data_IF_062352226053
#
_entry.id   IF_062352226053
#
_cell.length_a   1.000
_cell.length_b   1.000
_cell.length_c   1.000
_cell.angle_alpha   90.00
_cell.angle_beta   90.00
_cell.angle_gamma   90.00
#
_symmetry.space_group_name_H-M   'P 1'
#
loop_
_entity.id
_entity.type
_entity.pdbx_description
1 polymer ?
#
# COMPACT_ATOMS: atom_id res chain seq x y z
N UNK A 1 -19.95 6.59 -6.58
CA UNK A 1 -20.45 5.91 -8.00
C UNK A 1 -20.95 4.66 -7.23
N UNK A 2 -21.81 3.91 -7.23
CA UNK A 2 -22.74 2.89 -6.22
C UNK A 2 -23.95 2.21 -7.01
N UNK A 3 -24.47 1.24 -6.88
CA UNK A 3 -25.85 0.68 -7.00
C UNK A 3 -27.01 0.91 -6.46
N UNK A 4 -27.86 1.32 -7.10
CA UNK A 4 -28.91 1.98 -5.98
C UNK A 4 -30.27 1.09 -6.50
N UNK A 5 -30.30 0.11 -7.03
CA UNK A 5 -30.90 -0.81 -7.55
C UNK A 5 -30.33 -2.56 -8.17
N UNK A 6 -31.10 -3.25 -7.25
CA UNK A 6 -30.42 -4.74 -7.02
C UNK A 6 -30.91 -5.93 -7.26
N UNK A 7 -31.23 -6.32 -8.03
CA UNK A 7 -31.52 -7.70 -8.66
C UNK A 7 -30.93 -8.73 -8.70
N UNK A 8 -30.95 -9.51 -7.75
CA UNK A 8 -30.26 -10.75 -7.55
C UNK A 8 -31.26 -12.06 -8.04
N UNK A 9 -30.58 -13.13 -8.68
CA UNK A 9 -31.22 -14.18 -8.97
C UNK A 9 -31.01 -15.51 -9.06
N UNK A 10 -31.19 -17.05 -8.56
CA UNK A 10 -30.73 -18.13 -8.24
C UNK A 10 -31.24 -19.13 -9.38
N UNK A 11 -30.50 -19.55 -10.16
CA UNK A 11 -31.54 -20.90 -11.00
C UNK A 11 -32.83 -19.88 -12.24
N UNK A 12 -31.99 -18.58 -12.78
CA UNK A 12 -33.25 -17.78 -12.96
C UNK A 12 -34.12 -17.80 -12.16
N UNK A 13 -34.62 -17.80 -10.65
CA UNK A 13 -35.65 -17.37 -9.95
C UNK A 13 -35.11 -15.73 -9.61
N UNK A 14 -36.34 -14.71 -9.36
CA UNK A 14 -35.89 -13.83 -8.14
C UNK A 14 -35.31 -14.35 -7.00
N UNK A 15 -34.38 -13.78 -6.68
CA UNK A 15 -34.45 -13.88 -4.71
C UNK A 15 -34.33 -12.52 -4.24
N UNK A 16 -34.10 -11.39 -5.13
CA UNK A 16 -34.12 -10.07 -4.69
C UNK A 16 -34.42 -9.36 -5.22
N UNK A 17 -35.35 -8.04 -5.38
CA UNK A 17 -35.33 -6.71 -6.13
C UNK A 17 -35.54 -5.85 -5.33
N UNK A 18 -34.91 -4.65 -5.00
CA UNK A 18 -35.09 -3.85 -3.99
C UNK A 18 -34.06 -2.40 -4.48
N UNK A 19 -34.05 -1.45 -3.55
CA UNK A 19 -33.38 -0.55 -3.54
C UNK A 19 -32.41 -1.11 -2.33
N UNK A 20 -30.58 -0.73 -2.33
CA UNK A 20 -30.09 -0.72 -1.80
C UNK A 20 -29.62 0.51 -1.24
N UNK A 21 -29.14 0.70 -0.08
CA UNK A 21 -28.65 1.96 0.70
C UNK A 21 -27.35 2.29 0.09
N UNK A 22 -27.28 3.91 -0.02
CA UNK A 22 -25.95 4.47 -0.16
C UNK A 22 -25.01 4.41 0.92
N UNK A 23 -23.45 3.44 0.63
CA UNK A 23 -22.60 3.60 1.56
C UNK A 23 -22.49 4.81 2.06
N UNK A 24 -22.37 5.22 3.49
CA UNK A 24 -21.79 6.46 4.44
C UNK A 24 -20.56 6.36 4.47
N UNK A 25 -19.92 7.43 4.20
CA UNK A 25 -18.40 7.28 5.00
C UNK A 25 -17.93 8.40 5.95
N UNK A 26 -19.42 8.57 6.86
CA UNK A 26 -18.71 8.68 8.36
C UNK A 26 -17.88 7.27 9.16
N UNK A 27 -16.93 7.51 9.96
CA UNK A 27 -16.56 6.57 10.75
C UNK A 27 -17.82 6.55 11.80
N UNK A 28 -17.98 5.11 12.63
CA UNK A 28 -17.53 4.81 13.66
C UNK A 28 -18.88 3.60 14.15
N UNK A 29 -18.68 2.01 14.33
CA UNK A 29 -18.70 1.08 14.79
C UNK A 29 -19.84 0.40 14.02
N UNK A 30 -20.06 -0.08 12.89
CA UNK A 30 -20.67 -1.06 12.63
C UNK A 30 -20.43 -1.65 11.17
N UNK A 31 -20.78 -3.01 11.31
CA UNK A 31 -20.64 -3.70 9.74
C UNK A 31 -21.00 -2.98 8.63
N UNK A 32 -20.02 -2.76 7.56
CA UNK A 32 -20.50 -1.99 6.49
C UNK A 32 -20.96 -2.75 5.50
N UNK A 33 -22.70 -3.20 5.74
CA UNK A 33 -23.09 -4.48 4.66
C UNK A 33 -24.77 -4.43 4.65
N UNK A 34 -25.31 -4.11 3.89
CA UNK A 34 -27.15 -4.05 3.96
C UNK A 34 -27.36 -5.64 4.11
N UNK A 35 -27.44 -6.63 5.11
CA UNK A 35 -27.79 -7.71 5.17
C UNK A 35 -29.49 -8.13 4.68
N UNK A 36 -29.06 -8.33 3.42
CA UNK A 36 -30.47 -9.01 2.52
C UNK A 36 -30.27 -10.25 3.14
N UNK A 37 -31.90 -10.73 3.80
CA UNK A 37 -32.08 -11.75 4.41
C UNK A 37 -33.31 -12.71 3.66
N UNK A 38 -32.45 -13.93 2.51
CA UNK A 38 -33.58 -14.67 1.59
C UNK A 38 -33.98 -15.38 1.80
N UNK A 39 -34.61 -15.44 2.76
CA UNK A 39 -35.50 -16.39 3.74
C UNK A 39 -37.34 -15.90 4.08
N UNK A 40 -37.78 -16.50 3.82
CA UNK A 40 -39.15 -15.66 4.91
C UNK A 40 -39.86 -17.30 5.36
N UNK A 41 -38.63 -18.20 5.92
CA UNK A 41 -38.75 -18.67 6.77
C UNK A 41 -38.44 -17.93 8.19
N UNK A 42 -40.02 -18.36 9.22
CA UNK A 42 -40.20 -17.73 10.38
C UNK A 42 -39.08 -17.77 11.63
N UNK A 43 -39.14 -19.45 11.58
CA UNK A 43 -37.96 -19.92 12.47
C UNK A 43 -36.21 -19.80 12.02
N UNK A 44 -35.92 -19.62 11.04
CA UNK A 44 -34.74 -19.31 10.43
C UNK A 44 -34.47 -17.47 11.17
N UNK A 45 -35.37 -16.79 10.93
CA UNK A 45 -36.05 -15.15 11.36
C UNK A 45 -35.42 -15.39 12.60
N UNK A 46 -36.21 -16.06 13.37
CA UNK A 46 -36.11 -15.94 14.75
C UNK A 46 -35.10 -16.33 15.68
N UNK A 47 -34.12 -17.43 14.83
CA UNK A 47 -32.82 -17.90 15.41
C UNK A 47 -31.95 -16.70 14.94
N UNK A 48 -31.81 -15.70 13.30
CA UNK A 48 -31.17 -14.55 13.82
C UNK A 48 -31.29 -13.77 14.43
N UNK A 49 -32.87 -13.76 14.62
CA UNK A 49 -32.72 -12.53 15.78
C UNK A 49 -31.99 -12.30 16.88
N UNK A 50 -32.24 -13.95 17.20
CA UNK A 50 -31.55 -13.97 18.79
C UNK A 50 -29.99 -14.64 18.75
N UNK A 51 -29.22 -14.32 17.94
CA UNK A 51 -27.98 -14.09 17.94
C UNK A 51 -27.64 -12.97 17.36
N UNK A 52 -28.62 -12.13 16.92
CA UNK A 52 -28.06 -10.96 16.44
C UNK A 52 -27.97 -9.50 17.31
N UNK A 53 -26.39 -8.92 17.66
CA UNK A 53 -25.89 -8.51 18.94
C UNK A 53 -26.38 -7.06 18.49
N UNK A 54 -26.58 -6.73 17.17
CA UNK A 54 -27.28 -5.28 16.69
C UNK A 54 -28.65 -5.00 16.98
N UNK A 55 -29.73 -6.20 17.11
CA UNK A 55 -30.64 -6.19 17.49
C UNK A 55 -31.01 -5.65 18.75
N UNK A 56 -30.23 -6.24 20.12
CA UNK A 56 -30.28 -6.34 21.44
C UNK A 56 -30.08 -4.68 21.56
N UNK A 57 -28.68 -4.70 20.90
CA UNK A 57 -28.32 -2.90 21.37
C UNK A 57 -29.83 -1.71 21.34
N UNK A 58 -30.30 -1.81 20.06
CA UNK A 58 -31.63 -1.35 19.75
C UNK A 58 -32.67 -1.09 21.03
N UNK A 59 -33.08 -2.05 21.35
CA UNK A 59 -34.02 -2.23 22.32
C UNK A 59 -33.47 -1.75 24.03
N UNK A 60 -32.33 -1.36 24.32
CA UNK A 60 -32.18 -0.68 25.53
C UNK A 60 -31.96 1.12 25.45
N UNK A 61 -31.96 0.95 24.23
CA UNK A 61 -31.92 2.97 24.16
C UNK A 61 -33.30 3.45 23.87
N UNK A 62 -34.30 2.49 24.05
CA UNK A 62 -35.59 3.12 24.20
C UNK A 62 -36.48 3.78 25.43
N UNK A 63 -35.48 3.78 26.41
CA UNK A 63 -36.29 4.30 27.37
C UNK A 63 -35.52 4.92 28.51
N UNK A 64 -35.19 6.24 27.30
CA UNK A 64 -35.02 7.65 28.53
C UNK A 64 -35.39 8.64 27.67
N UNK A 65 -36.56 9.07 28.03
CA UNK A 65 -37.03 10.34 27.66
C UNK A 65 -36.53 11.40 28.05
N UNK A 66 -36.33 13.18 27.50
CA UNK A 66 -36.30 14.07 27.40
C UNK A 66 -35.68 14.75 28.68
N UNK A 67 -34.59 15.69 28.53
CA UNK A 67 -35.35 17.08 28.73
C UNK A 67 -33.39 17.88 28.44
N UNK A 68 -34.25 19.15 27.66
CA UNK A 68 -32.78 20.49 27.28
C UNK A 68 -32.79 21.10 28.38
N UNK A 69 -31.81 21.98 29.00
CA UNK A 69 -31.92 23.54 28.83
C UNK A 69 -30.17 23.54 28.99
N UNK A 70 -29.27 24.64 28.02
CA UNK A 70 -28.23 24.76 27.63
C UNK A 70 -27.82 26.09 29.07
N UNK A 71 -26.53 26.38 28.42
CA UNK A 71 -25.64 27.26 28.81
C UNK A 71 -24.60 27.71 28.23
N UNK A 72 -24.29 28.51 27.52
CA UNK A 72 -23.02 29.14 26.84
C UNK A 72 -21.42 29.11 27.57
N UNK A 73 -20.66 28.69 26.82
CA UNK A 73 -19.31 29.34 26.82
C UNK A 73 -18.60 29.50 25.75
N UNK A 74 -18.55 30.48 25.17
CA UNK A 74 -17.80 30.61 23.57
C UNK A 74 -16.08 30.97 24.21
N UNK A 75 -15.35 30.59 23.24
CA UNK A 75 -14.02 30.98 22.81
C UNK A 75 -12.36 29.63 22.82
N UNK A 76 -12.47 30.12 21.13
CA UNK A 76 -12.26 30.85 20.45
C UNK A 76 -10.70 30.48 20.20
N UNK A 77 -10.44 30.91 18.58
CA UNK A 77 -9.63 30.01 17.78
C UNK A 77 -7.91 30.79 18.70
N UNK A 78 -7.00 29.88 18.19
CA UNK A 78 -5.59 29.88 18.42
C UNK A 78 -4.66 30.87 18.23
N UNK A 79 -3.80 31.43 19.39
CA UNK A 79 -2.23 31.16 18.51
C UNK A 79 -1.09 30.59 19.22
N UNK A 80 -0.14 29.55 18.47
CA UNK A 80 1.18 29.88 18.37
C UNK A 80 2.59 29.51 19.47
N UNK A 81 2.92 28.44 18.91
CA UNK A 81 4.30 28.02 19.71
C UNK A 81 5.83 29.33 20.20
N UNK A 82 6.80 28.88 20.87
CA UNK A 82 7.86 29.39 20.46
C UNK A 82 8.69 28.19 20.16
N UNK A 83 9.68 28.50 19.76
CA UNK A 83 11.05 28.38 19.06
C UNK A 83 12.32 28.83 19.76
N UNK A 84 13.60 28.41 19.45
CA UNK A 84 14.95 28.45 19.59
C UNK A 84 15.45 27.85 18.98
N UNK A 85 16.71 29.49 18.18
CA UNK A 85 17.75 28.84 17.75
C UNK A 85 18.95 29.31 17.73
N UNK A 86 19.77 28.92 16.92
CA UNK A 86 21.32 29.53 16.55
C UNK A 86 21.78 28.77 15.29
N UNK A 87 22.73 29.19 14.39
CA UNK A 87 23.54 30.66 14.54
C UNK A 87 23.41 30.96 12.79
N UNK A 88 23.67 32.44 12.43
CA UNK A 88 24.27 33.06 11.84
C UNK A 88 24.69 32.68 10.36
N UNK A 89 24.30 33.45 9.40
CA UNK A 89 25.15 34.79 8.69
C UNK A 89 24.18 35.08 7.34
N UNK A 90 24.40 36.29 7.33
CA UNK A 90 23.79 37.07 6.43
C UNK A 90 25.23 37.82 5.02
N UNK A 91 24.92 38.34 3.80
CA UNK A 91 24.27 38.23 2.58
C UNK A 91 24.76 38.51 1.60
N UNK A 92 24.41 38.54 0.02
CA UNK A 92 24.14 39.51 -0.87
C UNK A 92 24.21 39.40 -2.58
N UNK A 93 23.32 39.75 -3.02
CA UNK A 93 23.24 39.80 -4.48
C UNK A 93 23.28 39.53 -5.68
N UNK A 94 22.14 39.61 -6.67
CA UNK A 94 22.05 40.57 -7.62
C UNK A 94 22.15 39.30 -9.26
N UNK A 95 21.59 39.08 -9.85
CA UNK A 95 20.88 39.18 -11.61
C UNK A 95 21.33 38.55 -12.40
N UNK A 96 20.49 37.73 -13.34
CA UNK A 96 20.69 37.32 -14.73
C UNK A 96 21.11 37.79 -15.68
N UNK A 97 21.51 38.05 -17.11
CA UNK A 97 21.56 36.88 -17.92
C UNK A 97 22.64 36.00 -18.94
N UNK A 98 22.17 35.45 -19.98
CA UNK A 98 22.50 34.84 -21.05
C UNK A 98 23.33 33.99 -21.56
N UNK A 99 22.90 32.79 -21.60
CA UNK A 99 23.23 31.74 -23.43
C UNK A 99 24.12 31.95 -23.84
N UNK A 100 24.79 30.98 -24.18
CA UNK A 100 25.00 30.26 -25.64
C UNK A 100 25.79 29.21 -25.69
N UNK A 101 25.14 28.08 -26.20
CA UNK A 101 25.36 27.28 -27.58
C UNK A 101 26.43 25.87 -27.32
N UNK A 102 25.95 25.00 -27.35
CA UNK A 102 26.19 23.65 -28.17
C UNK A 102 27.81 23.50 -28.52
N UNK A 103 28.01 22.06 -28.37
CA UNK A 103 28.68 21.66 -29.46
C UNK A 103 28.55 20.20 -29.22
N UNK A 104 28.53 19.04 -30.48
CA UNK A 104 28.10 17.78 -31.07
C UNK A 104 29.34 16.81 -30.57
N UNK A 105 28.65 15.79 -30.06
CA UNK A 105 29.17 14.27 -30.71
C UNK A 105 30.67 13.64 -29.90
N UNK A 106 29.96 12.67 -29.32
CA UNK A 106 30.88 11.31 -29.44
C UNK A 106 30.15 10.55 -28.73
N UNK A 107 30.31 9.24 -29.88
CA UNK A 107 29.73 8.22 -29.12
C UNK A 107 30.96 7.53 -28.66
N UNK A 108 30.55 6.41 -27.38
CA UNK A 108 31.43 5.31 -27.14
C UNK A 108 31.10 4.68 -26.44
N UNK A 109 30.93 3.54 -27.03
CA UNK A 109 29.68 2.25 -26.68
C UNK A 109 30.67 1.66 -25.17
N UNK A 110 30.41 2.32 -24.22
CA UNK A 110 30.49 1.62 -22.95
C UNK A 110 29.63 0.81 -22.43
N UNK A 111 30.21 -0.60 -22.97
CA UNK A 111 29.43 -1.81 -22.64
C UNK A 111 29.00 -1.50 -20.70
N UNK A 112 27.40 -1.27 -21.18
CA UNK A 112 27.09 -1.70 -19.54
C UNK A 112 26.37 -0.49 -18.86
N UNK A 113 26.94 0.86 -19.33
CA UNK A 113 26.71 2.21 -19.00
C UNK A 113 25.24 2.19 -19.75
N UNK A 114 24.56 3.30 -19.08
CA UNK A 114 23.12 3.21 -19.33
C UNK A 114 23.07 4.73 -19.61
N UNK A 115 22.49 5.76 -20.55
CA UNK A 115 22.75 6.97 -21.06
C UNK A 115 21.41 7.38 -21.19
N UNK A 116 20.34 6.46 -21.42
CA UNK A 116 18.92 7.09 -21.77
C UNK A 116 17.68 5.51 -21.18
N UNK A 117 17.03 5.63 -20.46
CA UNK A 117 16.08 4.91 -19.99
C UNK A 117 14.45 5.29 -20.50
N UNK A 118 13.87 4.44 -21.22
CA UNK A 118 12.93 4.43 -21.75
C UNK A 118 11.76 3.51 -20.93
N UNK A 119 10.67 3.99 -20.48
CA UNK A 119 9.59 3.36 -19.24
C UNK A 119 8.34 2.89 -19.90
N UNK A 120 7.74 2.40 -20.59
CA UNK A 120 6.45 2.12 -21.57
C UNK A 120 5.76 1.89 -20.35
N UNK A 121 4.38 2.54 -20.44
CA UNK A 121 3.31 2.30 -19.23
C UNK A 121 2.50 1.27 -20.23
N UNK A 122 2.40 0.50 -20.06
CA UNK A 122 1.74 -1.00 -20.73
C UNK A 122 0.32 -1.03 -20.50
N UNK A 123 0.02 -0.78 -19.16
CA UNK A 123 -1.51 -1.10 -18.29
C UNK A 123 -1.05 -0.54 -16.65
N UNK A 124 -2.40 -0.53 -16.68
CA UNK A 124 -2.79 0.36 -14.79
C UNK A 124 -3.80 -0.90 -14.00
N UNK A 125 -4.25 -0.54 -13.02
CA UNK A 125 -4.94 -1.86 -12.16
C UNK A 125 -6.35 -1.90 -12.35
N UNK A 126 -6.92 -0.74 -13.10
CA UNK A 126 -8.33 -1.01 -13.33
C UNK A 126 -8.98 0.61 -13.36
N UNK A 127 -8.04 1.50 -13.32
CA UNK A 127 -8.44 3.23 -13.75
C UNK A 127 -9.69 3.33 -14.81
N UNK A 128 -10.41 3.78 -15.65
CA UNK A 128 -10.56 4.38 -16.76
C UNK A 128 -9.75 5.46 -17.15
N UNK A 129 -8.79 5.35 -17.85
CA UNK A 129 -8.72 6.41 -18.84
C UNK A 129 -6.91 7.59 -18.54
N UNK A 130 -6.81 6.79 -16.88
CA UNK A 130 -5.92 7.60 -16.00
C UNK A 130 -4.31 6.05 -16.01
N UNK A 131 -3.42 7.14 -16.02
CA UNK A 131 -2.20 6.25 -15.36
C UNK A 131 -1.24 7.43 -14.45
N UNK A 132 -0.87 6.92 -13.16
CA UNK A 132 0.45 7.92 -13.09
C UNK A 132 0.76 6.96 -11.84
N UNK A 133 2.57 7.54 -10.98
CA UNK A 133 3.52 7.12 -10.25
C UNK A 133 3.25 8.34 -9.19
N UNK A 134 4.13 7.98 -7.69
CA UNK A 134 4.12 8.74 -7.03
C UNK A 134 5.54 9.28 -7.47
N UNK A 135 6.32 8.12 -7.35
CA UNK A 135 8.19 8.85 -7.76
C UNK A 135 8.79 7.51 -8.31
N UNK A 136 9.99 7.88 -8.91
CA UNK A 136 10.93 6.72 -9.23
C UNK A 136 12.46 7.16 -8.86
N UNK A 137 12.87 6.54 -8.13
CA UNK A 137 15.01 6.23 -8.14
C UNK A 137 15.73 5.54 -8.87
N UNK A 138 16.69 5.83 -9.12
CA UNK A 138 17.29 4.98 -9.69
C UNK A 138 18.62 4.51 -9.33
N UNK A 139 19.04 2.96 -9.32
CA UNK A 139 19.99 2.49 -8.23
C UNK A 139 21.36 2.37 -8.76
N UNK A 140 22.13 2.52 -8.81
CA UNK A 140 23.42 1.91 -9.02
C UNK A 140 24.04 0.78 -8.51
N UNK A 141 25.38 0.11 -8.97
CA UNK A 141 26.17 -0.63 -8.86
C UNK A 141 26.03 -1.27 -6.86
N UNK A 142 26.00 -0.60 -6.36
CA UNK A 142 25.75 -0.63 -4.71
C UNK A 142 24.95 -0.64 -4.04
N UNK A 143 23.37 -0.64 -4.99
CA UNK A 143 22.28 -0.17 -4.53
C UNK A 143 22.26 1.50 -3.90
N UNK A 144 22.94 2.08 -4.25
CA UNK A 144 23.15 3.46 -3.91
C UNK A 144 21.86 4.51 -4.67
N UNK A 145 21.11 5.43 -4.29
CA UNK A 145 20.53 6.33 -5.01
C UNK A 145 21.26 6.85 -5.90
N UNK A 146 20.87 7.28 -7.26
CA UNK A 146 21.58 7.99 -8.26
C UNK A 146 21.22 9.44 -7.95
N UNK A 147 21.70 10.27 -7.73
CA UNK A 147 21.21 12.01 -7.80
C UNK A 147 20.39 12.55 -8.49
N UNK A 148 19.15 12.70 -8.29
CA UNK A 148 18.64 13.53 -9.12
C UNK A 148 18.43 14.67 -10.11
N UNK A 149 19.79 15.27 -9.47
CA UNK A 149 20.30 16.55 -10.36
C UNK A 149 21.36 15.74 -11.72
N UNK A 150 21.54 14.79 -11.35
CA UNK A 150 22.36 14.71 -12.77
C UNK A 150 21.49 13.75 -13.79
N UNK A 151 20.13 13.76 -14.15
CA UNK A 151 19.21 13.06 -14.81
C UNK A 151 17.82 14.07 -14.88
N UNK A 152 17.71 13.94 -16.47
CA UNK A 152 16.43 14.56 -16.91
C UNK A 152 15.56 13.68 -17.04
N UNK A 153 14.26 14.11 -17.08
CA UNK A 153 12.73 13.08 -16.93
C UNK A 153 12.39 13.95 -17.67
N UNK A 154 11.31 13.10 -18.73
CA UNK A 154 10.19 13.95 -19.67
C UNK A 154 8.70 12.77 -19.97
N UNK A 155 7.92 13.01 -20.09
CA UNK A 155 6.94 12.40 -20.38
C UNK A 155 6.24 12.72 -21.63
N UNK A 156 6.13 11.33 -22.53
CA UNK A 156 5.32 11.76 -23.95
C UNK A 156 3.52 11.09 -23.20
N UNK A 157 3.23 12.42 -22.67
CA UNK A 157 1.98 12.04 -21.99
C UNK A 157 0.69 12.34 -22.64
N UNK A 158 1.37 13.72 -23.88
CA UNK A 158 -0.04 14.39 -24.63
C UNK A 158 -0.73 15.46 -23.12
N UNK A 159 -0.15 15.36 -22.64
CA UNK A 159 -0.20 16.67 -21.06
C UNK A 159 0.50 17.81 -20.54
N UNK A 160 0.33 18.81 -19.95
CA UNK A 160 1.27 19.92 -19.38
C UNK A 160 1.63 18.84 -17.82
N UNK A 161 1.32 18.21 -17.61
CA UNK A 161 1.73 16.94 -16.25
C UNK A 161 3.22 17.23 -15.89
N UNK A 162 3.46 17.94 -14.93
CA UNK A 162 4.55 18.08 -14.36
C UNK A 162 5.43 16.47 -14.41
N UNK A 163 6.21 15.87 -15.51
CA UNK A 163 7.14 15.03 -15.21
C UNK A 163 8.41 15.09 -13.98
N UNK A 164 8.63 16.45 -13.36
CA UNK A 164 9.64 16.57 -12.48
C UNK A 164 9.05 15.82 -11.25
N UNK A 165 8.04 15.90 -10.90
CA UNK A 165 7.32 15.31 -9.96
C UNK A 165 8.02 14.11 -9.40
N UNK A 166 8.27 12.63 -10.46
CA UNK A 166 8.50 11.78 -10.40
C UNK A 166 10.11 11.22 -9.60
N UNK A 167 10.80 12.95 -9.76
CA UNK A 167 12.36 13.26 -9.19
C UNK A 167 12.04 13.61 -7.82
N UNK A 168 10.95 14.37 -7.34
CA UNK A 168 10.97 15.32 -6.50
C UNK A 168 11.65 14.56 -4.83
N UNK A 169 11.73 13.53 -4.73
CA UNK A 169 11.85 13.08 -3.22
C UNK A 169 10.49 12.88 -2.71
N UNK A 170 9.66 13.55 -2.34
CA UNK A 170 8.63 13.08 -2.06
C UNK A 170 7.60 11.70 -2.40
N UNK A 171 7.91 10.38 -2.20
CA UNK A 171 7.84 9.38 -2.89
C UNK A 171 6.94 9.13 -1.73
N UNK A 172 6.46 8.72 -0.10
CA UNK A 172 5.90 8.45 0.33
C UNK A 172 4.73 9.11 0.44
N UNK A 173 3.79 9.80 -0.44
CA UNK A 173 3.13 10.65 0.12
C UNK A 173 1.66 10.49 -0.95
N UNK A 174 -0.11 11.07 -0.26
CA UNK A 174 -0.70 10.92 -1.12
C UNK A 174 -1.24 12.26 -1.86
N UNK A 175 -0.47 13.36 -1.80
CA UNK A 175 -0.76 14.62 -2.11
C UNK A 175 -0.78 14.78 -4.28
N UNK A 176 -1.53 15.05 -4.27
CA UNK A 176 -1.57 15.07 -5.81
C UNK A 176 -0.82 16.02 -6.79
N UNK A 177 0.21 16.52 -5.64
CA UNK A 177 0.92 17.86 -6.20
C UNK A 177 2.10 17.31 -6.20
N UNK A 178 2.44 16.61 -5.27
CA UNK A 178 3.77 15.55 -5.04
C UNK A 178 3.90 14.03 -6.52
N UNK A 179 2.27 14.18 -7.17
CA UNK A 179 2.37 12.89 -7.94
C UNK A 179 1.95 12.84 -9.03
N UNK A 180 2.66 11.99 -10.15
CA UNK A 180 2.77 12.86 -11.44
C UNK A 180 1.18 11.25 -11.94
N UNK A 181 0.26 12.37 -13.04
CA UNK A 181 -0.97 11.47 -13.11
C UNK A 181 -0.88 12.12 -14.86
N UNK A 182 -1.65 11.13 -15.59
CA UNK A 182 -1.73 11.30 -17.14
C UNK A 182 -3.11 10.74 -17.58
N UNK A 183 -3.22 10.82 -18.98
CA UNK A 183 -4.16 9.80 -19.38
C UNK A 183 -3.89 8.78 -20.21
N UNK A 184 -4.68 7.98 -20.18
CA UNK A 184 -4.24 6.83 -20.25
C UNK A 184 -4.82 5.85 -21.75
N UNK A 185 -4.17 5.63 -23.06
CA UNK A 185 -4.87 4.69 -23.40
C UNK A 185 -4.00 3.19 -24.18
N UNK A 186 -4.63 2.18 -23.96
CA UNK A 186 -4.01 1.09 -24.18
C UNK A 186 -3.24 0.99 -25.32
N UNK A 187 -3.73 1.63 -26.61
CA UNK A 187 -3.40 1.51 -27.94
C UNK A 187 -1.96 2.15 -28.09
N UNK A 188 -1.97 3.51 -26.97
CA UNK A 188 -1.33 4.85 -27.42
C UNK A 188 -0.30 4.57 -25.71
N UNK A 189 0.22 3.65 -25.34
CA UNK A 189 0.79 3.98 -23.99
C UNK A 189 1.66 4.71 -24.12
N UNK A 190 1.27 5.69 -22.83
CA UNK A 190 2.46 6.73 -22.64
C UNK A 190 4.15 6.25 -22.14
N UNK A 191 4.53 6.93 -21.73
CA UNK A 191 6.56 6.76 -22.22
C UNK A 191 6.94 7.85 -21.19
N UNK A 192 7.56 7.22 -20.34
CA UNK A 192 8.85 8.31 -19.47
C UNK A 192 9.66 7.96 -20.17
N UNK A 193 10.43 9.26 -20.12
CA UNK A 193 12.10 8.88 -21.15
C UNK A 193 13.18 9.87 -19.64
N UNK A 194 14.17 8.58 -18.78
CA UNK A 194 15.06 9.70 -18.51
C UNK A 194 16.80 9.75 -19.12
N UNK A 195 17.16 10.49 -19.03
CA UNK A 195 18.40 11.22 -19.67
C UNK A 195 19.43 10.99 -18.70
N UNK A 196 20.46 10.15 -18.53
CA UNK A 196 21.49 10.79 -17.66
C UNK A 196 22.40 11.67 -18.21
N UNK A 197 23.50 12.61 -17.25
CA UNK A 197 23.87 13.24 -18.12
C UNK A 197 25.44 13.10 -18.55
N UNK A 198 25.87 11.79 -18.17
CA UNK A 198 26.70 11.13 -17.98
C UNK A 198 26.15 9.70 -18.06
N UNK A 199 26.79 8.78 -18.98
CA UNK A 199 26.53 7.47 -19.13
C UNK A 199 27.02 6.35 -17.56
N UNK A 200 26.05 5.83 -16.60
CA UNK A 200 26.36 5.71 -14.94
C UNK A 200 25.19 4.23 -15.58
N UNK A 201 26.11 3.68 -14.55
CA UNK A 201 26.03 1.82 -14.40
C UNK A 201 24.26 2.31 -13.51
N UNK A 202 23.95 1.24 -14.11
CA UNK A 202 22.13 1.43 -13.27
C UNK A 202 22.29 -0.38 -12.77
N UNK A 203 21.25 -0.22 -11.76
CA UNK A 203 21.37 -1.86 -11.17
C UNK A 203 20.13 -1.77 -11.45
N UNK A 204 19.19 -1.10 -10.91
CA UNK A 204 17.43 -1.02 -10.91
C UNK A 204 16.54 0.13 -10.55
N UNK A 205 15.97 0.41 -10.78
CA UNK A 205 14.77 1.13 -10.24
C UNK A 205 13.88 1.19 -9.40
N UNK A 206 13.27 1.76 -8.15
CA UNK A 206 12.49 2.18 -7.00
C UNK A 206 11.83 2.72 -7.87
N UNK A 207 10.26 1.79 -7.82
CA UNK A 207 8.77 2.41 -7.82
C UNK A 207 8.15 3.13 -6.79
N UNK A 208 7.36 4.12 -6.50
CA UNK A 208 6.37 4.46 -5.51
C UNK A 208 5.02 4.61 -6.41
N UNK A 209 4.16 3.74 -6.89
CA UNK A 209 2.65 3.56 -7.70
C UNK A 209 2.13 4.78 -7.00
N UNK A 210 1.23 5.10 -7.92
CA UNK A 210 -0.05 6.22 -7.34
C UNK A 210 -0.68 6.09 -6.39
N UNK A 211 -0.39 6.94 -5.13
CA UNK A 211 -1.51 6.40 -4.09
C UNK A 211 -2.29 7.81 -3.15
N UNK A 212 -2.97 8.83 -4.37
CA UNK A 212 -3.85 9.71 -3.42
C UNK A 212 -4.73 8.82 -2.86
N UNK A 213 -5.72 7.45 -3.13
CA UNK A 213 -6.73 7.23 -2.08
C UNK A 213 -6.78 5.43 -2.79
N UNK A 214 -7.21 5.07 -2.07
CA UNK A 214 -7.80 3.51 -2.26
C UNK A 214 -8.22 3.07 -3.21
N UNK A 215 -9.03 3.89 -3.71
CA UNK A 215 -9.83 4.19 -5.13
C UNK A 215 -9.16 4.83 -6.37
N UNK A 216 -7.78 5.38 -6.12
CA UNK A 216 -7.44 6.18 -7.03
C UNK A 216 -6.25 5.51 -7.34
N UNK A 217 -5.81 4.53 -6.32
CA UNK A 217 -4.58 3.98 -6.57
C UNK A 217 -5.13 2.38 -7.65
N UNK A 218 -5.67 2.51 -8.22
CA UNK A 218 -6.11 1.95 -9.36
C UNK A 218 -5.92 2.38 -10.38
N UNK A 219 -5.24 3.58 -10.55
CA UNK A 219 -4.51 4.43 -12.04
C UNK A 219 -2.86 4.38 -11.56
N UNK A 220 -2.46 3.75 -10.74
CA UNK A 220 -0.96 3.28 -10.47
C UNK A 220 -1.11 2.56 -12.01
N UNK A 221 0.44 2.52 -12.37
CA UNK A 221 1.27 1.74 -12.79
C UNK A 221 1.13 0.44 -12.96
N UNK A 222 0.20 -0.83 -13.46
CA UNK A 222 0.78 -2.22 -13.59
C UNK A 222 1.81 -2.98 -14.45
N UNK A 223 1.81 -2.56 -15.60
CA UNK A 223 2.70 -3.19 -16.42
C UNK A 223 3.44 -2.00 -17.17
N UNK A 224 4.46 -2.30 -17.34
CA UNK A 224 5.38 -1.50 -17.66
C UNK A 224 6.66 -2.38 -18.69
N UNK A 225 7.48 -2.03 -19.68
CA UNK A 225 8.42 -1.90 -20.75
C UNK A 225 9.76 -1.22 -20.11
N UNK A 226 10.89 -1.75 -20.07
CA UNK A 226 12.04 -0.92 -19.30
C UNK A 226 13.09 -1.00 -20.93
N UNK A 227 13.40 -0.29 -21.68
CA UNK A 227 14.52 -0.16 -22.49
C UNK A 227 15.11 0.80 -22.03
N UNK A 228 16.78 0.21 -22.24
CA UNK A 228 17.99 1.34 -21.80
C UNK A 228 18.92 1.44 -23.47
N UNK A 229 19.03 2.69 -23.31
CA UNK A 229 19.95 3.01 -24.76
C UNK A 229 19.20 2.30 -25.98
N UNK A 230 17.76 2.45 -26.05
CA UNK A 230 17.24 1.77 -27.19
C UNK A 230 17.25 0.04 -27.56
N UNK A 231 17.49 -0.08 -26.34
CA UNK A 231 17.35 -1.75 -26.68
C UNK A 231 16.56 -2.27 -25.53
N UNK A 232 15.38 -3.30 -25.93
CA UNK A 232 14.19 -3.67 -24.87
C UNK A 232 15.24 -4.33 -23.94
N UNK A 233 15.28 -4.08 -22.70
CA UNK A 233 16.24 -4.80 -21.38
C UNK A 233 15.02 -5.80 -20.50
N UNK A 234 14.06 -5.07 -20.66
CA UNK A 234 12.95 -6.11 -19.47
C UNK A 234 11.74 -5.66 -19.83
N UNK A 235 10.90 -6.87 -20.45
CA UNK A 235 9.51 -7.04 -20.94
C UNK A 235 8.39 -7.05 -19.56
N UNK A 236 7.39 -6.99 -19.62
CA UNK A 236 6.08 -7.32 -18.43
C UNK A 236 6.65 -7.41 -16.96
N UNK A 237 7.60 -5.99 -16.84
CA UNK A 237 7.98 -5.75 -15.65
C UNK A 237 6.17 -5.50 -14.76
N UNK A 238 6.06 -6.68 -13.89
CA UNK A 238 4.28 -6.20 -12.82
C UNK A 238 5.16 -5.12 -12.01
N UNK A 239 4.19 -4.12 -11.88
CA UNK A 239 4.08 -2.85 -10.46
C UNK A 239 2.92 -3.69 -9.51
N UNK A 240 3.37 -3.71 -8.43
CA UNK A 240 2.69 -3.47 -7.48
C UNK A 240 1.58 -2.57 -7.24
N UNK A 241 0.25 -2.23 -6.92
CA UNK A 241 -0.67 -1.37 -6.66
C UNK A 241 -0.06 -0.69 -5.27
N UNK A 242 0.02 1.02 -5.32
CA UNK A 242 -0.30 1.43 -4.18
C UNK A 242 -1.14 0.67 -3.32
N UNK A 243 -0.84 1.28 -1.75
CA UNK A 243 -2.19 0.84 -0.73
C UNK A 243 -2.92 1.72 -0.56
N UNK A 244 -2.64 2.46 -1.01
CA UNK A 244 -3.94 3.75 -1.07
C UNK A 244 -3.89 4.99 0.48
N UNK A 245 -2.90 4.36 1.68
CA UNK A 245 -2.56 5.08 2.31
C UNK A 245 -0.73 5.26 2.58
N UNK A 246 -0.65 6.14 4.02
CA UNK A 246 1.35 6.01 3.63
C UNK A 246 1.08 5.45 5.21
N UNK A 247 1.39 4.24 5.46
CA UNK A 247 1.73 3.51 6.70
C UNK A 247 2.82 2.65 6.84
N UNK A 248 3.37 2.83 5.55
CA UNK A 248 4.80 2.34 5.56
C UNK A 248 5.49 2.62 3.95
N UNK A 249 6.60 2.03 4.09
CA UNK A 249 7.06 2.18 2.83
C UNK A 249 7.12 1.83 1.64
N UNK A 250 6.22 2.01 0.59
CA UNK A 250 5.60 0.62 -0.27
C UNK A 250 6.55 0.97 -1.67
N UNK A 251 7.85 1.44 -1.48
CA UNK A 251 8.43 0.95 -2.42
C UNK A 251 9.03 -0.36 -3.05
N UNK A 252 9.08 -0.64 -4.42
CA UNK A 252 9.06 -1.70 -5.13
C UNK A 252 10.38 -1.51 -6.50
N UNK A 253 11.28 -2.42 -6.07
CA UNK A 253 13.04 -2.36 -6.59
C UNK A 253 12.54 -3.24 -7.93
N UNK A 254 12.85 -2.27 -9.22
CA UNK A 254 13.05 -3.53 -10.22
C UNK A 254 14.42 -3.48 -10.78
N UNK A 255 15.02 -4.74 -10.98
CA UNK A 255 16.34 -4.73 -11.23
C UNK A 255 16.37 -4.94 -12.91
N UNK A 256 17.11 -4.35 -13.35
CA UNK A 256 17.45 -4.67 -14.76
C UNK A 256 17.90 -5.71 -15.15
N UNK A 257 19.28 -5.90 -14.57
CA UNK A 257 19.57 -7.49 -15.13
C UNK A 257 18.65 -8.75 -14.70
N UNK A 258 17.71 -8.66 -14.65
CA UNK A 258 17.06 -9.61 -13.40
C UNK A 258 15.95 -10.09 -14.78
N UNK A 259 16.17 -11.12 -15.64
CA UNK A 259 14.88 -11.23 -16.56
C UNK A 259 13.71 -11.67 -15.41
N UNK A 260 12.43 -11.06 -15.67
CA UNK A 260 11.64 -11.56 -14.96
C UNK A 260 11.20 -13.51 -14.58
N UNK A 261 11.69 -14.28 -14.37
CA UNK A 261 10.76 -15.26 -14.66
C UNK A 261 9.94 -15.22 -14.34
N UNK A 262 8.96 -15.25 -14.67
CA UNK A 262 7.57 -14.75 -14.96
C UNK A 262 7.16 -16.10 -15.58
N UNK A 263 7.45 -17.48 -15.73
CA UNK A 263 6.73 -18.46 -15.90
C UNK A 263 5.06 -18.12 -15.98
N UNK A 264 4.53 -18.05 -16.96
CA UNK A 264 2.92 -18.36 -16.68
C UNK A 264 2.94 -20.24 -16.79
N UNK A 265 2.22 -20.06 -15.01
CA UNK A 265 1.70 -21.60 -14.83
C UNK A 265 0.62 -22.27 -16.25
N UNK A 266 0.81 -22.72 -16.30
CA UNK A 266 0.22 -23.47 -17.83
C UNK A 266 0.07 -24.99 -17.06
N UNK A 267 -1.40 -25.22 -16.69
CA UNK A 267 -1.99 -26.42 -15.78
C UNK A 267 -2.24 -26.98 -16.59
N UNK A 268 -2.01 -28.72 -17.69
CA UNK A 268 -2.22 -29.38 -18.65
C UNK A 268 -3.45 -29.63 -18.74
N UNK A 269 -4.70 -29.79 -17.83
CA UNK A 269 -6.03 -30.28 -17.67
C UNK A 269 -6.57 -29.61 -18.08
N UNK A 270 -6.62 -28.08 -17.38
CA UNK A 270 -7.81 -26.76 -17.82
C UNK A 270 -7.45 -25.77 -18.90
N UNK A 271 -8.68 -26.02 -20.01
CA UNK A 271 -8.72 -24.93 -20.77
C UNK A 271 -9.83 -23.81 -19.99
N UNK A 272 -9.07 -23.77 -18.93
CA UNK A 272 -9.64 -22.67 -17.95
C UNK A 272 -8.60 -21.06 -18.00
N UNK A 273 -9.29 -19.73 -18.48
CA UNK A 273 -8.57 -19.03 -18.48
C UNK A 273 -8.01 -17.81 -17.30
N UNK A 274 -8.26 -18.89 -16.46
CA UNK A 274 -7.54 -18.88 -14.47
C UNK A 274 -5.96 -18.95 -15.52
N UNK A 275 -5.35 -19.28 -16.36
CA UNK A 275 -3.84 -19.19 -16.34
C UNK A 275 -3.80 -18.32 -16.62
N UNK A 276 -4.11 -16.56 -17.44
CA UNK A 276 -3.62 -15.62 -16.98
C UNK A 276 -4.16 -14.49 -15.59
N UNK A 277 -5.16 -15.24 -15.17
CA UNK A 277 -5.32 -14.86 -13.48
C UNK A 277 -4.72 -15.80 -12.40
N UNK A 278 -3.79 -16.12 -13.07
CA UNK A 278 -2.42 -17.05 -11.90
C UNK A 278 -1.38 -15.86 -11.79
N UNK A 279 -1.22 -15.14 -12.80
CA UNK A 279 -0.72 -13.84 -13.05
C UNK A 279 -1.07 -12.66 -11.89
N UNK A 280 -2.26 -12.62 -11.98
CA UNK A 280 -2.91 -11.83 -10.64
C UNK A 280 -3.04 -12.38 -9.17
N UNK A 281 -2.81 -13.75 -9.08
CA UNK A 281 -3.01 -14.21 -7.85
C UNK A 281 -1.51 -14.66 -7.11
N UNK A 282 -0.45 -13.81 -7.43
CA UNK A 282 1.07 -13.56 -6.95
C UNK A 282 0.68 -12.73 -5.85
N UNK A 283 0.91 -12.97 -4.84
CA UNK A 283 0.46 -11.96 -3.41
C UNK A 283 1.76 -11.10 -3.17
N UNK A 284 1.53 -9.58 -3.39
CA UNK A 284 2.22 -8.54 -3.70
C UNK A 284 2.74 -7.82 -1.73
N UNK A 285 1.28 -7.78 -1.18
CA UNK A 285 1.04 -7.43 0.16
C UNK A 285 0.07 -8.11 0.80
N UNK A 286 0.59 -9.32 1.87
CA UNK A 286 -0.41 -9.41 2.54
C UNK A 286 -0.85 -8.32 4.31
N UNK A 287 -2.01 -7.95 4.28
CA UNK A 287 -2.10 -7.52 5.32
C UNK A 287 -3.16 -8.33 6.69
N UNK A 288 -2.22 -8.81 7.92
CA UNK A 288 -3.03 -9.22 9.27
C UNK A 288 -3.37 -7.81 9.96
N UNK A 289 -4.80 -7.71 10.04
CA UNK A 289 -5.76 -7.17 11.00
C UNK A 289 -5.82 -7.38 12.82
N UNK A 290 -5.18 -7.34 13.40
CA UNK A 290 -5.24 -7.60 15.05
C UNK A 290 -6.64 -6.98 15.31
N UNK A 291 -7.56 -7.53 15.69
CA UNK A 291 -8.88 -7.21 15.64
C UNK A 291 -9.17 -6.87 17.04
N UNK A 292 -8.96 -7.98 18.08
CA UNK A 292 -8.90 -7.88 19.40
C UNK A 292 -8.22 -8.82 20.34
N UNK A 293 -7.70 -8.45 21.75
CA UNK A 293 -6.54 -8.84 22.61
C UNK A 293 -7.63 -10.06 23.20
N UNK A 294 -6.66 -11.18 24.16
CA UNK A 294 -7.99 -11.85 24.94
C UNK A 294 -8.28 -11.50 25.97
N UNK A 295 -7.68 -9.58 26.47
CA UNK A 295 -8.44 -9.41 27.31
C UNK A 295 -7.60 -8.22 28.12
N UNK A 296 -6.69 -7.26 27.38
CA UNK A 296 -6.19 -6.21 27.50
C UNK A 296 -6.46 -5.31 26.43
N UNK A 297 -7.15 -4.30 26.89
CA UNK A 297 -7.81 -2.94 26.07
C UNK A 297 -6.89 -1.98 25.57
N UNK A 298 -5.48 -2.02 26.25
CA UNK A 298 -4.62 -0.90 25.34
C UNK A 298 -3.15 -1.64 24.78
N UNK A 299 -2.90 -3.02 24.91
CA UNK A 299 -1.97 -3.40 24.49
C UNK A 299 -2.20 -5.04 23.31
N UNK A 300 -2.09 -5.24 22.28
CA UNK A 300 -1.62 -6.08 21.65
C UNK A 300 -0.48 -6.38 21.25
N UNK A 301 -0.44 -8.05 21.17
CA UNK A 301 1.39 -8.53 20.87
C UNK A 301 1.02 -9.83 20.12
N UNK A 302 2.00 -10.28 19.74
CA UNK A 302 2.79 -11.53 19.15
C UNK A 302 4.09 -12.13 19.79
N UNK A 303 3.90 -13.29 20.12
CA UNK A 303 5.85 -13.59 19.74
C UNK A 303 6.55 -13.79 18.26
N UNK A 304 5.45 -14.03 17.21
CA UNK A 304 6.56 -14.00 15.62
C UNK A 304 4.82 -14.93 14.89
N UNK A 305 5.41 -14.44 13.55
CA UNK A 305 5.04 -15.15 12.36
C UNK A 305 5.65 -15.69 11.44
N UNK A 306 5.21 -17.12 10.79
CA UNK A 306 5.91 -17.36 9.84
C UNK A 306 4.98 -17.93 8.30
N UNK A 307 5.53 -17.46 7.33
CA UNK A 307 4.89 -17.64 6.10
C UNK A 307 5.43 -18.74 5.36
N UNK A 308 4.87 -19.88 5.03
CA UNK A 308 5.25 -20.82 4.22
C UNK A 308 4.63 -20.78 2.46
N UNK A 309 5.42 -21.43 1.67
CA UNK A 309 5.11 -22.02 0.08
C UNK A 309 4.29 -22.83 0.03
N UNK A 310 3.88 -23.27 -1.43
CA UNK A 310 2.97 -24.08 -1.88
C UNK A 310 3.78 -25.96 -1.60
N UNK A 311 5.38 -25.50 -1.36
CA UNK A 311 5.97 -26.50 -0.95
C UNK A 311 6.18 -27.08 0.49
N UNK A 312 5.39 -26.86 1.18
CA UNK A 312 5.77 -26.36 3.02
C UNK A 312 6.90 -25.99 3.45
N UNK A 313 7.71 -25.04 2.26
CA UNK A 313 9.03 -24.36 2.98
C UNK A 313 8.81 -22.78 3.25
N UNK A 314 9.27 -22.44 3.92
CA UNK A 314 9.47 -20.90 5.12
C UNK A 314 9.65 -20.07 4.22
N UNK A 315 8.91 -19.50 3.85
CA UNK A 315 9.33 -18.23 2.54
C UNK A 315 10.24 -17.34 3.72
N UNK A 316 11.52 -16.97 3.34
CA UNK A 316 11.88 -15.94 3.59
C UNK A 316 12.18 -14.44 4.01
N UNK A 317 11.67 -13.88 4.95
CA UNK A 317 11.20 -12.71 4.88
C UNK A 317 12.01 -11.72 5.50
N UNK A 318 12.52 -10.76 5.23
CA UNK A 318 13.37 -9.98 5.98
C UNK A 318 12.82 -8.21 6.11
N UNK A 319 13.62 -7.87 6.93
CA UNK A 319 13.61 -6.40 7.76
C UNK A 319 12.38 -5.45 6.46
N UNK A 320 12.82 -5.42 5.39
CA UNK A 320 12.22 -4.57 3.75
C UNK A 320 10.91 -5.55 3.55
N UNK A 321 10.48 -6.28 3.53
CA UNK A 321 9.55 -7.04 3.49
C UNK A 321 8.27 -7.14 4.53
N UNK A 322 8.19 -6.25 5.94
CA UNK A 322 7.76 -6.35 7.11
C UNK A 322 7.44 -4.64 7.44
N UNK A 323 6.12 -4.54 7.91
CA UNK A 323 6.12 -3.25 8.52
C UNK A 323 4.71 -3.67 9.34
N UNK A 324 4.46 -2.82 10.38
CA UNK A 324 3.38 -2.59 11.55
C UNK A 324 2.98 -1.65 11.82
N UNK A 325 2.00 -1.25 12.05
CA UNK A 325 0.95 0.05 12.16
C UNK A 325 -0.33 -0.45 13.75
N UNK A 326 0.33 0.52 14.80
CA UNK A 326 1.20 1.37 15.18
C UNK A 326 3.06 -0.10 15.22
N UNK A 327 4.09 0.85 14.92
CA UNK A 327 5.25 -0.07 14.54
C UNK A 327 5.85 -0.94 16.30
N UNK A 328 5.29 -0.05 17.54
CA UNK A 328 5.76 -0.61 18.21
C UNK A 328 5.28 0.36 19.56
N UNK A 329 5.71 -0.21 20.86
CA UNK A 329 4.56 0.93 22.05
C UNK A 329 5.52 2.27 22.11
N UNK A 330 6.78 2.13 21.09
CA UNK A 330 7.93 3.43 21.25
C UNK A 330 7.12 4.32 20.41
N UNK A 331 6.11 4.14 19.98
CA UNK A 331 4.97 5.62 19.61
C UNK A 331 4.46 6.27 20.54
N UNK A 332 4.57 6.13 21.68
CA UNK A 332 3.73 6.49 23.52
C UNK A 332 4.80 7.66 23.45
N UNK A 333 4.26 8.77 24.14
CA UNK A 333 5.60 9.31 24.21
C UNK A 333 6.16 9.32 25.56
N UNK A 334 5.61 8.35 26.38
CA UNK A 334 6.78 8.45 27.71
C UNK A 334 7.35 6.92 27.42
N UNK A 335 7.49 6.79 26.06
CA UNK A 335 7.81 4.90 26.51
C UNK A 335 9.41 5.33 25.28
N UNK A 336 10.54 5.18 25.95
CA UNK A 336 11.74 4.86 24.59
C UNK A 336 12.23 3.95 24.55
N UNK A 337 13.11 3.25 23.45
CA UNK A 337 14.27 2.13 23.38
C UNK A 337 13.53 0.88 23.54
N UNK A 338 12.13 0.84 23.37
CA UNK A 338 11.30 -0.35 24.07
C UNK A 338 11.50 -1.73 23.05
N UNK A 339 12.45 -2.69 23.41
CA UNK A 339 12.94 -3.85 22.75
C UNK A 339 11.28 -4.74 21.66
N UNK A 340 10.13 -3.89 22.37
CA UNK A 340 8.75 -5.15 21.19
C UNK A 340 9.15 -4.19 20.81
N UNK A 341 9.95 -4.36 19.07
CA UNK A 341 9.77 -3.94 17.47
C UNK A 341 9.06 -4.77 17.08
N UNK A 342 8.51 -4.65 16.08
CA UNK A 342 7.73 -5.30 15.04
C UNK A 342 8.85 -6.42 14.02
N UNK A 343 10.14 -6.07 13.74
CA UNK A 343 10.96 -7.07 13.71
C UNK A 343 10.79 -8.38 14.14
N UNK A 344 10.60 -8.30 15.70
CA UNK A 344 10.43 -9.42 16.53
C UNK A 344 9.71 -10.30 15.90
N UNK A 345 8.35 -10.14 15.01
CA UNK A 345 7.64 -10.91 14.28
C UNK A 345 8.64 -11.85 13.49
N UNK A 346 9.73 -12.02 13.11
CA UNK A 346 10.04 -12.59 11.90
C UNK A 346 11.77 -13.12 12.43
N UNK A 347 12.13 -12.77 13.87
CA UNK A 347 12.83 -12.93 14.14
C UNK A 347 13.34 -14.91 14.42
N UNK A 348 12.36 -15.32 13.99
CA UNK A 348 12.52 -17.09 14.24
C UNK A 348 12.53 -17.56 16.07
N UNK A 349 12.71 -16.88 17.23
CA UNK A 349 12.32 -17.16 18.42
C UNK A 349 11.27 -16.98 18.60
N UNK A 350 10.74 -17.83 18.47
CA UNK A 350 8.47 -18.03 18.38
C UNK A 350 8.67 -18.77 19.78
N UNK A 351 9.08 -19.61 20.13
CA UNK A 351 8.63 -20.23 21.60
C UNK A 351 9.59 -19.84 22.44
N UNK A 352 9.00 -18.73 23.03
CA UNK A 352 10.05 -17.70 24.07
C UNK A 352 8.71 -17.01 25.05
N UNK A 353 9.42 -16.21 26.19
CA UNK A 353 8.62 -16.37 27.10
C UNK A 353 9.49 -14.33 27.65
N UNK A 354 10.40 -14.37 26.88
CA UNK A 354 11.40 -12.62 26.91
C UNK A 354 11.13 -11.68 25.96
N UNK A 355 10.87 -10.86 26.36
CA UNK A 355 10.05 -9.33 26.25
C UNK A 355 10.60 -9.03 25.35
N UNK A 356 12.04 -8.95 25.14
CA UNK A 356 12.86 -8.57 24.03
C UNK A 356 12.92 -9.42 22.95
N UNK A 357 12.20 -10.38 22.54
CA UNK A 357 12.14 -11.14 21.76
C UNK A 357 10.53 -11.30 21.26
N UNK A 358 9.63 -10.70 21.64
CA UNK A 358 8.16 -10.38 21.44
C UNK A 358 8.19 -9.35 20.73
N UNK A 359 6.85 -9.37 19.85
CA UNK A 359 6.46 -7.72 19.28
C UNK A 359 5.13 -7.55 20.25
N UNK A 360 5.34 -5.99 20.61
CA UNK A 360 3.73 -5.35 21.11
C UNK A 360 3.58 -4.21 20.67
N UNK A 361 2.51 -3.82 21.00
CA UNK A 361 1.83 -2.29 20.20
C UNK A 361 0.63 -2.39 20.36
N UNK A 362 0.25 -0.65 21.20
CA UNK A 362 -0.75 -0.28 21.55
C UNK A 362 -1.47 -0.73 20.46
N UNK A 363 -3.66 -0.84 20.83
CA UNK A 363 -4.54 -0.65 20.81
C UNK A 363 -4.78 0.81 20.55
N UNK A 364 -4.74 1.13 19.63
CA UNK A 364 -5.39 3.09 18.78
C UNK A 364 -6.91 2.86 19.42
N UNK A 365 -7.04 4.14 19.75
CA UNK A 365 -8.89 4.13 19.66
C UNK A 365 -9.27 4.54 18.08
N UNK A 366 -9.99 3.94 17.38
CA UNK A 366 -10.57 3.23 16.12
C UNK A 366 -9.55 2.90 15.30
N UNK A 367 -8.64 2.20 15.78
CA UNK A 367 -7.69 1.76 14.46
C UNK A 367 -7.29 0.41 15.47
N UNK A 368 -7.47 -1.04 14.63
CA UNK A 368 -6.81 -1.65 14.77
C UNK A 368 -5.41 -2.06 14.67
N UNK A 369 -4.67 -2.30 15.00
CA UNK A 369 -3.12 -2.87 14.59
C UNK A 369 -3.35 -4.03 13.22
N UNK A 370 -1.87 -3.63 12.81
CA UNK A 370 -1.89 -4.10 11.20
C UNK A 370 -0.45 -4.96 11.49
N UNK A 371 0.00 -5.56 11.10
CA UNK A 371 1.02 -6.10 10.29
C UNK A 371 1.05 -6.96 8.52
N UNK A 372 1.71 -5.94 7.99
CA UNK A 372 2.07 -6.16 6.45
C UNK A 372 2.71 -6.91 6.08
N UNK A 373 3.26 -7.76 5.44
CA UNK A 373 4.35 -8.45 4.76
C UNK A 373 4.34 -8.08 3.09
N UNK A 374 4.89 -7.43 2.68
CA UNK A 374 5.22 -6.60 1.41
C UNK A 374 6.48 -7.31 0.19
N UNK A 375 6.31 -7.59 -0.48
CA UNK A 375 6.90 -8.76 -1.40
C UNK A 375 7.14 -7.64 -3.01
N UNK A 376 8.68 -7.62 -3.42
CA UNK A 376 8.45 -6.82 -4.67
C UNK A 376 8.46 -8.37 -5.70
N UNK A 377 8.46 -8.95 -5.65
CA UNK A 377 8.40 -10.42 -6.59
C UNK A 377 7.01 -11.13 -6.18
N UNK A 378 6.24 -11.51 -7.15
CA UNK A 378 5.24 -12.64 -6.89
C UNK A 378 5.85 -13.56 -5.98
N UNK A 379 5.10 -13.41 -4.76
CA UNK A 379 5.46 -14.54 -3.65
C UNK A 379 4.14 -15.68 -3.71
N UNK A 380 4.01 -17.02 -3.31
CA UNK A 380 2.52 -17.97 -3.18
C UNK A 380 3.02 -17.90 -1.95
N UNK A 381 1.62 -17.89 -0.92
CA UNK A 381 1.51 -18.13 0.51
C UNK A 381 0.27 -19.34 0.40
N UNK A 382 1.23 -20.37 1.86
CA UNK A 382 0.02 -21.56 1.52
C UNK A 382 -0.31 -21.44 2.86
N UNK A 383 0.49 -21.22 3.47
CA UNK A 383 -0.05 -21.25 5.41
C UNK A 383 0.36 -20.51 6.19
N UNK A 384 -0.01 -19.60 6.95
CA UNK A 384 0.69 -18.62 7.89
C UNK A 384 0.16 -19.51 9.21
N UNK A 385 1.44 -18.96 9.84
CA UNK A 385 1.68 -19.44 11.50
C UNK A 385 1.99 -18.66 12.09
N UNK A 386 1.28 -18.63 13.23
CA UNK A 386 0.92 -16.65 14.19
C UNK A 386 1.01 -17.74 15.80
N UNK A 387 2.27 -17.17 16.11
CA UNK A 387 3.00 -17.39 17.49
C UNK A 387 1.78 -16.54 18.50
N UNK A 388 1.03 -17.07 19.31
CA UNK A 388 0.86 -15.97 19.88
C UNK A 388 1.30 -15.35 21.30
N UNK A 389 1.27 -14.32 21.63
CA UNK A 389 1.87 -13.31 22.62
C UNK A 389 1.77 -14.39 24.30
N UNK A 390 3.28 -14.92 24.54
CA UNK A 390 3.02 -15.66 25.73
C UNK A 390 3.21 -15.14 26.89
N UNK A 391 4.22 -14.21 26.97
CA UNK A 391 4.21 -13.38 28.59
C UNK A 391 3.29 -12.97 29.09
N UNK A 392 2.16 -12.53 28.69
CA UNK A 392 0.96 -12.27 29.04
C UNK A 392 0.04 -12.63 27.61
N UNK A 393 -0.82 -13.45 28.62
CA UNK A 393 -1.70 -13.99 27.52
C UNK A 393 -2.99 -13.38 27.23
N UNK A 394 -2.84 -12.29 28.41
CA UNK A 394 -4.52 -11.27 27.75
C UNK A 394 -4.03 -10.35 26.45
N UNK A 395 -2.26 -9.78 26.69
CA UNK A 395 -2.20 -8.79 25.22
C UNK A 395 -2.23 -9.73 24.34
N UNK A 396 -2.28 -11.09 24.15
CA UNK A 396 -2.57 -12.30 22.89
C UNK A 396 -3.69 -11.45 21.72
N UNK A 397 -3.48 -11.50 20.70
CA UNK A 397 -4.30 -12.18 19.57
C UNK A 397 -5.50 -12.72 20.14
N UNK A 398 -6.77 -12.19 19.41
CA UNK A 398 -8.20 -13.41 20.02
C UNK A 398 -8.49 -13.06 18.69
N UNK A 399 -8.42 -12.42 17.98
CA UNK A 399 -9.57 -11.92 16.67
C UNK A 399 -8.50 -11.64 15.56
N UNK A 400 -8.13 -12.27 14.61
CA UNK A 400 -7.44 -11.73 13.29
C UNK A 400 -8.02 -11.88 12.08
N UNK A 401 -7.78 -10.97 11.40
CA UNK A 401 -8.32 -10.88 9.57
C UNK A 401 -7.37 -10.68 8.98
N UNK A 402 -7.13 -11.48 7.67
CA UNK A 402 -6.20 -11.60 7.11
C UNK A 402 -6.73 -11.18 5.66
N UNK A 403 -6.51 -10.52 4.83
CA UNK A 403 -6.49 -10.01 3.70
C UNK A 403 -5.85 -9.58 2.97
N UNK A 404 -5.69 -9.52 1.42
CA UNK A 404 -4.65 -9.36 0.35
C UNK A 404 -5.25 -7.87 0.22
N UNK A 405 -4.16 -6.50 -0.03
CA UNK A 405 -4.20 -5.56 -0.64
C UNK A 405 -4.47 -6.04 -2.38
N UNK A 406 -5.03 -5.67 -3.16
CA UNK A 406 -5.22 -5.57 -4.22
C UNK A 406 -4.85 -4.32 -5.14
#
# INVERSE_FOLDING_TARGET
MGVRRLRAALDGRSIFVGEIDRAFADHESEPMGETILFTTEESILEAIAENDVCLANNMEKTQSTCDFVGEDLVLGLTPGRPVTREMNRVPNNKEKPHCSTLTDVEEDGSVGKVKVIHLELCGNWGAPGLIGLCGLELLDNKDDVIDPSTMTISANDGSDCDSQRLLNGNNLTRSPDDMWLTTFDPKYPPTITIMLLKPTVVKGISFWNYNASQELAYAGVRLLNICTNGKAVVNNVLLRKAPGFVLFDFVQDVHIDRHPTIRPLMRPATHSVYGLLVIELILVIFQLRLLSSWGDEFYIGLNGIELYDRQDKRINVGPHNLAAFPESVNILPSVEGDPRACLNLINGCNDTNRAEQMWLTPILPNRCARVFFVFDDPVAVSTIVIYNYRKTPARGVRHISVSRLR
#
